data_IF_762626901194
#
_entry.id   IF_762626901194
#
_cell.length_a   1.000
_cell.length_b   1.000
_cell.length_c   1.000
_cell.angle_alpha   90.00
_cell.angle_beta   90.00
_cell.angle_gamma   90.00
#
_symmetry.space_group_name_H-M   'P 1'
#
loop_
_entity.id
_entity.type
_entity.pdbx_description
1 polymer ?
#
# COMPACT_ATOMS: atom_id res chain seq x y z
N UNK A 1 -2.99 21.87 -12.57
CA UNK A 1 -3.42 22.44 -11.56
C UNK A 1 -2.99 23.13 -10.53
N UNK A 2 -2.83 24.52 -10.47
CA UNK A 2 -2.12 25.20 -8.95
C UNK A 2 -2.83 25.29 -7.88
N UNK A 3 -2.21 25.19 -6.93
CA UNK A 3 -2.60 24.35 -5.54
C UNK A 3 -1.93 25.46 -4.72
N UNK A 4 -2.96 26.66 -3.46
CA UNK A 4 -2.34 27.08 -2.63
C UNK A 4 -1.37 27.07 -1.81
N UNK A 5 -0.41 27.57 -2.32
CA UNK A 5 0.75 27.06 -1.51
C UNK A 5 0.61 27.69 0.19
N UNK A 6 0.41 28.28 0.33
CA UNK A 6 -0.33 29.23 1.87
C UNK A 6 -0.90 28.44 2.67
N UNK A 7 -1.81 27.55 1.77
CA UNK A 7 -2.72 26.88 3.17
C UNK A 7 -2.41 25.30 2.58
N UNK A 8 -1.38 24.45 1.48
CA UNK A 8 -1.63 23.04 1.34
C UNK A 8 -0.10 23.08 0.96
N UNK A 9 0.59 21.53 1.69
CA UNK A 9 2.04 21.31 2.09
C UNK A 9 1.25 20.17 0.31
N UNK A 10 2.30 20.23 -0.81
CA UNK A 10 2.27 19.67 -1.98
C UNK A 10 3.27 18.64 -1.69
N UNK A 11 2.83 17.39 -1.91
CA UNK A 11 3.38 16.22 -1.55
C UNK A 11 3.44 15.61 -3.12
N UNK A 12 4.92 15.64 -3.76
CA UNK A 12 5.26 15.12 -5.40
C UNK A 12 6.50 14.94 -5.22
N UNK A 13 6.82 13.73 -6.09
CA UNK A 13 8.18 13.50 -6.85
C UNK A 13 8.81 15.08 -6.29
N UNK A 14 10.48 15.19 -6.00
CA UNK A 14 11.35 14.57 -5.64
C UNK A 14 11.26 14.49 -3.73
N UNK A 15 10.20 13.84 -3.46
CA UNK A 15 9.86 13.63 -1.88
C UNK A 15 10.23 12.18 -1.34
N UNK A 16 11.45 12.38 -0.44
CA UNK A 16 11.89 10.71 0.13
C UNK A 16 11.23 9.37 -0.02
N UNK A 17 10.29 9.62 0.65
CA UNK A 17 9.32 8.86 0.95
C UNK A 17 8.39 8.13 -0.60
N UNK A 18 8.14 9.28 -1.31
CA UNK A 18 7.76 8.86 -2.53
C UNK A 18 8.94 8.24 -3.71
N UNK A 19 10.34 8.95 -3.26
CA UNK A 19 11.24 8.03 -4.05
C UNK A 19 11.52 6.79 -3.18
N UNK A 20 11.52 6.50 -2.64
CA UNK A 20 11.63 4.70 -1.83
C UNK A 20 10.05 4.25 -2.35
N UNK A 21 9.01 4.92 -2.42
CA UNK A 21 8.12 4.41 -3.04
C UNK A 21 8.27 3.22 -4.46
N UNK A 22 8.69 4.48 -5.38
CA UNK A 22 9.22 4.08 -6.67
C UNK A 22 10.27 3.09 -7.09
N UNK A 23 11.22 3.27 -6.14
CA UNK A 23 12.87 2.27 -5.90
C UNK A 23 12.66 0.91 -5.56
N UNK A 24 11.91 0.60 -4.51
CA UNK A 24 12.13 -0.93 -3.86
C UNK A 24 11.39 -1.51 -4.66
N UNK A 25 11.86 -2.58 -4.74
CA UNK A 25 11.30 -3.74 -5.30
C UNK A 25 10.72 -4.86 -4.16
N UNK A 26 10.45 -4.45 -3.23
CA UNK A 26 9.50 -5.33 -1.70
C UNK A 26 7.78 -4.38 -2.16
N UNK A 27 7.64 -2.98 -2.94
CA UNK A 27 6.56 -2.19 -3.08
C UNK A 27 5.71 -3.13 -4.02
N UNK A 28 6.92 -3.61 -5.03
CA UNK A 28 5.98 -4.01 -6.11
C UNK A 28 4.99 -5.47 -5.42
N UNK A 29 5.32 -6.03 -4.58
CA UNK A 29 4.63 -7.23 -4.55
C UNK A 29 2.76 -6.43 -3.79
N UNK A 30 3.27 -5.12 -3.63
CA UNK A 30 2.34 -4.19 -3.19
C UNK A 30 1.32 -3.99 -3.92
N UNK A 31 2.08 -3.01 -5.20
CA UNK A 31 1.43 -2.77 -6.21
C UNK A 31 0.17 -4.20 -7.10
N UNK A 32 1.32 -4.93 -7.66
CA UNK A 32 1.08 -6.47 -8.44
C UNK A 32 -0.06 -7.32 -7.45
N UNK A 33 0.13 -7.52 -6.30
CA UNK A 33 -0.59 -8.55 -5.83
C UNK A 33 -1.52 -8.24 -4.67
N UNK A 34 -1.42 -7.51 -4.11
CA UNK A 34 -2.30 -6.81 -2.98
C UNK A 34 -3.06 -5.50 -3.88
N UNK A 35 -3.03 -4.75 -5.06
CA UNK A 35 -3.24 -3.93 -5.51
C UNK A 35 -3.39 -2.88 -4.95
N UNK A 36 -2.08 -2.34 -3.98
CA UNK A 36 -2.22 -0.72 -3.48
C UNK A 36 -2.03 0.19 -4.51
N UNK A 37 -2.46 1.22 -4.21
CA UNK A 37 -1.94 2.16 -5.11
C UNK A 37 -1.34 3.27 -4.53
N UNK A 38 -0.85 4.66 -4.99
CA UNK A 38 -0.03 5.87 -3.91
C UNK A 38 0.04 6.76 -4.97
N UNK A 39 -1.19 8.00 -4.83
CA UNK A 39 -1.36 8.98 -5.12
C UNK A 39 -0.29 9.45 -6.02
N UNK A 40 -0.10 10.06 -7.36
CA UNK A 40 1.15 10.77 -8.01
C UNK A 40 1.07 12.21 -7.37
N UNK A 41 0.24 12.88 -6.72
CA UNK A 41 0.23 14.05 -6.16
C UNK A 41 -0.73 13.95 -4.42
N UNK A 42 -0.22 14.54 -3.57
CA UNK A 42 -1.44 14.63 -2.39
C UNK A 42 -0.79 15.90 -1.98
N UNK A 43 -2.07 16.38 -0.82
CA UNK A 43 -2.03 17.57 -0.51
C UNK A 43 -2.14 17.83 1.03
N UNK A 44 -1.20 18.25 1.57
CA UNK A 44 -1.85 18.07 3.15
C UNK A 44 -2.17 19.67 3.80
N UNK A 45 -3.31 19.64 4.07
CA UNK A 45 -3.67 21.19 4.88
C UNK A 45 -2.71 21.59 5.97
N UNK A 46 -2.35 22.58 5.93
CA UNK A 46 -1.21 22.50 7.25
C UNK A 46 -1.66 23.01 8.17
N UNK A 47 -3.31 23.67 8.29
CA UNK A 47 -3.78 24.09 9.35
C UNK A 47 -4.32 23.15 10.58
N UNK A 48 -4.82 22.22 9.40
CA UNK A 48 -5.55 20.59 10.04
C UNK A 48 -5.34 19.77 10.01
N UNK A 49 -3.79 19.34 9.60
CA UNK A 49 -3.05 18.47 9.23
C UNK A 49 -4.03 17.07 8.29
N UNK A 50 -4.87 17.81 7.49
CA UNK A 50 -5.95 16.21 6.55
C UNK A 50 -5.25 16.62 5.28
N UNK A 51 -4.28 15.09 5.07
CA UNK A 51 -4.23 14.93 3.48
C UNK A 51 -5.50 14.78 2.55
N UNK A 52 -5.39 15.03 1.28
CA UNK A 52 -6.37 15.14 0.36
C UNK A 52 -5.33 14.97 -1.05
N UNK A 53 -6.39 14.16 -2.23
CA UNK A 53 -5.95 13.88 -3.22
C UNK A 53 -6.81 14.15 -4.23
N UNK A 54 -6.02 15.35 -5.16
CA UNK A 54 -6.66 15.99 -6.01
C UNK A 54 -6.89 15.23 -6.95
N UNK A 55 -8.43 15.59 -7.80
CA UNK A 55 -8.70 15.14 -8.99
C UNK A 55 -8.44 15.57 -9.86
N UNK A 56 -7.46 15.24 -11.07
CA UNK A 56 -6.83 16.27 -12.12
C UNK A 56 -7.99 16.38 -13.32
N UNK A 57 -8.98 15.77 -13.63
CA UNK A 57 -10.28 15.96 -14.16
C UNK A 57 -11.16 16.39 -13.58
N UNK A 58 -12.01 16.83 -12.58
CA UNK A 58 -12.93 17.38 -12.09
C UNK A 58 -12.65 18.13 -11.31
N UNK A 59 -11.15 18.65 -10.67
CA UNK A 59 -10.64 19.64 -9.80
C UNK A 59 -11.13 19.04 -8.15
N UNK A 60 -11.69 17.55 -7.80
CA UNK A 60 -12.21 17.32 -6.50
C UNK A 60 -11.54 17.38 -5.76
N UNK A 61 -11.61 17.98 -4.32
CA UNK A 61 -10.62 17.17 -3.85
C UNK A 61 -10.62 16.60 -2.89
N UNK A 62 -10.52 15.14 -2.55
CA UNK A 62 -10.95 13.75 -1.82
C UNK A 62 -10.22 13.40 -0.78
N UNK A 63 -11.03 13.48 0.46
CA UNK A 63 -9.90 13.31 1.69
C UNK A 63 -9.16 11.62 1.25
N UNK A 64 -8.00 11.75 2.06
CA UNK A 64 -6.71 10.27 1.25
C UNK A 64 -7.26 9.35 2.34
N UNK A 65 -8.35 9.04 3.46
CA UNK A 65 -8.43 8.34 3.81
C UNK A 65 -9.38 7.22 3.23
N UNK A 66 -10.00 8.03 1.67
CA UNK A 66 -10.89 6.91 1.04
C UNK A 66 -9.95 5.44 0.44
N UNK A 67 -8.63 6.40 0.40
CA UNK A 67 -7.63 4.93 0.19
C UNK A 67 -6.64 4.36 1.03
N UNK A 68 -7.27 4.82 2.45
CA UNK A 68 -6.15 4.42 3.63
C UNK A 68 -6.72 3.32 4.33
N UNK A 69 -5.79 2.77 5.50
CA UNK A 69 -6.33 1.71 6.55
C UNK A 69 -6.93 0.40 5.81
N UNK A 70 -8.44 0.10 5.97
CA UNK A 70 -8.58 -0.70 5.82
C UNK A 70 -9.10 -0.95 4.07
N UNK A 71 -9.29 0.34 3.24
CA UNK A 71 -8.95 0.48 1.97
C UNK A 71 -7.82 0.66 1.06
N UNK A 72 -6.68 0.29 1.98
CA UNK A 72 -5.23 0.07 1.13
C UNK A 72 -5.27 -0.68 -0.24
N UNK A 73 -6.10 -1.38 -0.43
CA UNK A 73 -6.05 -2.41 -0.97
C UNK A 73 -6.74 -2.44 -2.03
N UNK A 74 -6.31 -3.60 -3.28
CA UNK A 74 -7.52 -4.25 -4.22
C UNK A 74 -7.84 -3.05 -5.14
N UNK A 75 -6.76 -1.93 -5.22
CA UNK A 75 -6.95 -0.84 -6.54
C UNK A 75 -5.92 -0.94 -7.65
N UNK A 76 -6.08 -2.35 -7.97
CA UNK A 76 -4.96 -2.94 -8.82
C UNK A 76 -4.90 -1.96 -10.73
N UNK A 77 -6.56 -1.64 -10.65
CA UNK A 77 -6.19 -0.61 -12.18
C UNK A 77 -6.51 0.99 -11.82
N UNK A 78 -6.09 1.12 -10.52
CA UNK A 78 -5.85 2.79 -10.06
C UNK A 78 -6.94 2.97 -9.17
N UNK A 79 -6.36 3.98 -8.77
CA UNK A 79 -7.98 5.08 -7.59
C UNK A 79 -8.66 5.70 -8.61
N UNK A 80 -9.92 5.70 -8.09
CA UNK A 80 -10.69 5.94 -9.30
C UNK A 80 -11.68 6.90 -8.31
N UNK A 81 -11.55 8.18 -9.38
CA UNK A 81 -12.30 9.68 -8.05
C UNK A 81 -14.12 9.27 -8.36
N UNK A 82 -14.22 9.09 -6.71
CA UNK A 82 -16.07 9.33 -6.36
C UNK A 82 -16.47 10.27 -7.06
N UNK A 83 -16.13 11.20 -7.31
CA UNK A 83 -17.26 12.36 -7.84
C UNK A 83 -17.11 12.23 -9.63
N UNK A 84 -16.08 12.32 -10.26
CA UNK A 84 -16.12 11.94 -11.74
C UNK A 84 -15.82 10.60 -12.64
N UNK A 85 -16.09 9.73 -11.82
CA UNK A 85 -15.02 7.99 -11.50
C UNK A 85 -13.91 7.81 -12.51
N UNK A 86 -12.98 9.12 -13.05
CA UNK A 86 -12.68 9.02 -13.45
C UNK A 86 -10.86 8.71 -12.87
N UNK A 87 -10.10 7.82 -13.14
CA UNK A 87 -9.13 7.48 -12.52
C UNK A 87 -8.04 8.87 -11.97
N UNK A 88 -7.55 8.57 -11.04
CA UNK A 88 -6.46 9.66 -10.63
C UNK A 88 -5.17 8.92 -10.83
N UNK A 89 -4.37 9.52 -11.45
CA UNK A 89 -2.94 9.19 -11.88
C UNK A 89 -2.44 8.81 -10.53
N UNK A 90 -1.37 7.60 -10.46
CA UNK A 90 -0.55 6.77 -9.32
C UNK A 90 0.58 6.96 -9.93
N UNK A 91 1.54 6.75 -8.39
CA UNK A 91 2.66 5.90 -8.84
C UNK A 91 3.15 4.77 -9.53
N UNK A 92 3.62 4.49 -9.89
CA UNK A 92 4.38 3.35 -10.53
C UNK A 92 5.65 2.94 -9.73
N UNK A 93 5.92 1.82 -9.12
CA UNK A 93 7.14 1.19 -8.71
C UNK A 93 7.60 0.92 -10.26
N UNK A 94 9.03 0.99 -10.13
CA UNK A 94 9.86 0.24 -11.12
C UNK A 94 9.84 -0.96 -11.48
N UNK A 95 9.92 -2.00 -10.50
CA UNK A 95 10.21 -3.16 -10.41
C UNK A 95 8.72 -4.00 -10.70
N UNK A 96 7.37 -3.00 -10.30
CA UNK A 96 6.30 -3.27 -10.93
C UNK A 96 5.94 -3.27 -12.60
N UNK A 97 6.72 -2.59 -13.18
CA UNK A 97 6.56 -2.08 -14.29
C UNK A 97 7.14 -3.19 -15.25
N UNK A 98 8.79 -2.99 -14.77
CA UNK A 98 9.45 -3.96 -15.45
C UNK A 98 9.01 -5.75 -15.20
N UNK A 99 8.02 -5.77 -14.14
CA UNK A 99 7.28 -7.39 -14.20
C UNK A 99 6.52 -7.10 -15.02
N UNK A 100 5.29 -5.97 -14.67
CA UNK A 100 4.45 -5.79 -16.39
C UNK A 100 4.94 -5.82 -17.89
N UNK A 101 6.10 -5.33 -17.86
CA UNK A 101 6.92 -5.28 -18.98
C UNK A 101 7.05 -6.41 -19.92
N UNK A 102 7.94 -7.55 -18.93
CA UNK A 102 8.32 -8.80 -19.06
C UNK A 102 6.83 -9.45 -19.12
N UNK A 103 5.94 -9.45 -18.22
CA UNK A 103 4.54 -10.46 -18.31
C UNK A 103 3.72 -9.62 -18.87
N UNK A 104 3.92 -9.11 -20.24
CA UNK A 104 2.77 -8.20 -20.72
C UNK A 104 1.88 -9.30 -21.50
N UNK A 105 2.61 -10.03 -22.27
CA UNK A 105 1.46 -11.19 -22.84
C UNK A 105 0.49 -12.25 -21.45
N UNK A 106 0.56 -12.03 -20.75
CA UNK A 106 0.19 -13.07 -19.79
C UNK A 106 -0.79 -11.93 -19.61
N UNK A 107 -0.54 -10.55 -19.06
CA UNK A 107 -1.07 -9.40 -18.28
C UNK A 107 -2.20 -8.86 -19.00
N UNK A 108 -2.02 -8.39 -19.94
CA UNK A 108 -2.86 -7.76 -20.97
C UNK A 108 -4.15 -8.76 -21.04
N UNK A 109 -4.10 -9.69 -21.17
CA UNK A 109 -5.68 -10.43 -21.05
C UNK A 109 -6.86 -10.59 -20.22
N UNK A 110 -5.83 -10.33 -18.84
CA UNK A 110 -6.30 -9.92 -17.45
C UNK A 110 -7.17 -8.55 -17.08
N UNK A 111 -5.92 -7.64 -17.97
CA UNK A 111 -6.39 -6.15 -17.94
C UNK A 111 -7.83 -6.17 -18.81
N UNK A 112 -8.01 -6.94 -20.08
CA UNK A 112 -8.89 -6.57 -21.25
C UNK A 112 -10.32 -7.12 -20.28
N UNK A 113 -10.29 -8.32 -19.33
CA UNK A 113 -11.65 -8.90 -18.98
C UNK A 113 -11.59 -8.54 -17.46
N UNK A 114 -10.73 -8.12 -16.60
CA UNK A 114 -11.17 -7.53 -15.69
C UNK A 114 -11.03 -6.14 -15.25
N UNK A 115 -10.49 -5.56 -16.21
CA UNK A 115 -11.21 -3.69 -15.96
C UNK A 115 -12.01 -3.39 -15.75
N UNK A 116 -12.93 -3.51 -16.66
CA UNK A 116 -14.63 -2.91 -16.53
C UNK A 116 -15.20 -3.55 -14.90
N UNK A 117 -15.18 -5.36 -15.09
CA UNK A 117 -16.12 -5.44 -13.73
C UNK A 117 -15.35 -5.07 -12.52
N UNK A 118 -13.74 -4.85 -12.65
CA UNK A 118 -13.30 -4.43 -11.25
C UNK A 118 -14.00 -2.71 -11.30
N UNK A 119 -13.74 -1.69 -11.97
CA UNK A 119 -14.34 -0.48 -11.98
C UNK A 119 -15.85 -0.13 -11.86
N UNK A 120 -16.57 -1.29 -12.18
CA UNK A 120 -17.75 -1.44 -11.64
C UNK A 120 -18.47 -1.57 -10.08
N UNK A 121 -17.32 -2.70 -9.65
CA UNK A 121 -16.95 -3.16 -8.20
C UNK A 121 -16.42 -2.05 -7.36
N UNK A 122 -15.25 -1.02 -7.79
CA UNK A 122 -14.76 0.10 -7.35
C UNK A 122 -15.70 1.44 -6.81
N UNK A 123 -16.87 1.55 -7.65
CA UNK A 123 -17.73 2.57 -7.76
C UNK A 123 -18.30 2.63 -6.54
N UNK A 124 -18.60 1.13 -6.46
CA UNK A 124 -19.48 0.41 -5.18
C UNK A 124 -18.96 0.53 -3.99
N UNK A 125 -17.38 1.18 -4.15
CA UNK A 125 -16.84 0.64 -2.58
C UNK A 125 -16.68 2.18 -1.80
N UNK A 126 -16.79 3.50 -2.64
CA UNK A 126 -16.84 4.71 -2.32
C UNK A 126 -18.48 5.05 -1.23
N UNK A 127 -19.46 4.29 -1.72
CA UNK A 127 -20.69 4.31 -0.72
C UNK A 127 -20.30 3.69 0.56
N UNK A 128 -19.98 2.95 0.80
CA UNK A 128 -19.13 2.23 1.94
C UNK A 128 -17.78 2.61 2.64
N UNK A 129 -17.04 3.29 2.22
CA UNK A 129 -15.88 4.01 3.04
C UNK A 129 -15.63 5.25 3.67
N UNK A 130 -17.23 6.34 3.72
CA UNK A 130 -17.28 7.30 3.65
C UNK A 130 -18.23 7.38 4.93
N UNK A 131 -18.92 6.23 5.51
CA UNK A 131 -19.51 5.92 6.91
C UNK A 131 -18.02 5.06 7.94
N UNK A 132 -17.33 4.85 7.61
CA UNK A 132 -16.83 4.22 8.69
C UNK A 132 -14.93 4.07 9.24
N UNK A 133 -14.94 5.48 9.80
CA UNK A 133 -13.67 5.43 10.75
C UNK A 133 -13.36 4.64 11.40
N UNK A 134 -12.95 3.42 10.69
CA UNK A 134 -12.60 2.29 11.31
C UNK A 134 -11.57 2.42 12.68
N UNK A 135 -11.89 1.87 14.38
CA UNK A 135 -11.32 1.96 15.35
C UNK A 135 -10.09 0.78 15.49
N UNK A 136 -8.92 1.58 15.29
CA UNK A 136 -7.94 0.42 15.17
C UNK A 136 -7.42 -0.24 16.21
N UNK A 137 -7.76 -1.70 16.47
CA UNK A 137 -7.40 -2.59 17.69
C UNK A 137 -5.80 -2.86 17.99
N UNK A 138 -5.23 -2.35 18.21
CA UNK A 138 -3.88 -2.22 19.11
C UNK A 138 -3.30 -4.02 18.63
N UNK A 139 -4.64 -5.65 19.07
CA UNK A 139 -4.37 -6.33 18.78
C UNK A 139 -4.46 -6.90 17.49
N UNK A 140 -4.84 -6.07 16.46
CA UNK A 140 -4.09 -6.24 15.23
C UNK A 140 -3.18 -6.17 14.48
N UNK A 141 -2.47 -5.31 15.03
CA UNK A 141 -1.33 -5.18 14.28
C UNK A 141 0.04 -5.94 15.07
N UNK A 142 -0.19 -6.94 16.47
CA UNK A 142 0.33 -7.71 16.63
C UNK A 142 -0.19 -9.05 15.74
N UNK A 143 -1.41 -9.72 15.68
CA UNK A 143 -1.05 -10.28 14.60
C UNK A 143 -0.91 -10.23 13.42
N UNK A 144 -0.79 -8.84 12.73
CA UNK A 144 -0.14 -8.76 11.15
C UNK A 144 1.26 -9.22 11.52
N UNK A 145 1.82 -8.54 12.91
CA UNK A 145 3.46 -9.08 13.16
C UNK A 145 3.66 -10.32 13.32
N UNK A 146 2.97 -11.05 13.91
CA UNK A 146 3.23 -12.50 14.45
C UNK A 146 3.07 -13.30 13.19
N UNK A 147 2.14 -13.14 11.87
CA UNK A 147 1.59 -13.53 10.46
C UNK A 147 3.27 -13.26 9.66
N UNK A 148 3.69 -12.31 9.66
CA UNK A 148 4.47 -11.79 9.17
C UNK A 148 6.23 -12.28 10.02
N UNK A 149 6.18 -13.00 10.91
CA UNK A 149 7.28 -13.26 11.36
C UNK A 149 6.99 -14.99 10.83
N UNK A 150 5.65 -15.60 10.91
CA UNK A 150 5.50 -16.67 10.61
C UNK A 150 5.59 -17.29 9.24
N UNK A 151 5.65 -16.21 7.85
CA UNK A 151 6.29 -15.89 6.76
C UNK A 151 7.42 -15.93 7.04
N UNK A 152 8.09 -14.79 7.48
CA UNK A 152 9.52 -14.87 7.11
C UNK A 152 10.54 -16.41 7.79
N UNK A 153 9.58 -16.98 8.82
CA UNK A 153 10.52 -18.21 9.26
C UNK A 153 10.47 -19.53 7.89
N UNK A 154 8.97 -19.33 7.58
CA UNK A 154 8.72 -20.51 6.48
C UNK A 154 9.80 -19.94 5.14
N UNK A 155 10.30 -18.98 4.78
CA UNK A 155 11.31 -18.39 3.62
C UNK A 155 12.62 -18.93 3.90
N UNK A 156 12.98 -18.58 5.50
CA UNK A 156 13.86 -18.63 5.65
C UNK A 156 14.18 -20.42 5.52
N UNK A 157 13.28 -21.03 6.30
CA UNK A 157 13.81 -22.54 6.84
C UNK A 157 13.64 -22.91 4.62
N UNK A 158 12.70 -22.53 4.02
CA UNK A 158 12.91 -22.91 2.37
C UNK A 158 14.41 -22.95 1.71
N UNK A 159 14.65 -21.50 2.50
CA UNK A 159 16.19 -21.24 2.04
C UNK A 159 17.06 -22.24 2.47
N UNK A 160 17.12 -22.55 3.70
CA UNK A 160 18.18 -23.37 4.58
C UNK A 160 17.61 -24.50 3.62
N UNK A 161 16.51 -25.36 3.42
CA UNK A 161 16.09 -26.46 2.73
C UNK A 161 17.06 -26.75 1.92
N UNK A 162 17.16 -25.73 0.91
CA UNK A 162 17.47 -25.75 -0.66
C UNK A 162 18.91 -25.78 -0.62
N UNK A 163 19.23 -24.92 0.35
CA UNK A 163 20.69 -25.11 0.57
C UNK A 163 21.91 -26.34 1.05
N UNK A 164 20.83 -27.41 1.78
CA UNK A 164 20.97 -28.23 2.45
C UNK A 164 21.94 -28.22 3.53
N UNK A 165 21.45 -26.85 4.39
CA UNK A 165 21.65 -26.03 6.00
C UNK A 165 20.34 -26.65 6.48
N UNK A 166 19.68 -27.81 6.56
CA UNK A 166 18.67 -27.58 7.65
C UNK A 166 19.23 -28.28 8.82
N UNK A 167 19.39 -27.74 10.09
CA UNK A 167 19.68 -27.95 11.12
C UNK A 167 18.82 -27.71 12.20
N UNK A 168 18.00 -28.54 12.80
CA UNK A 168 16.66 -28.76 13.80
C UNK A 168 17.39 -27.66 15.11
N UNK A 169 18.55 -27.78 15.51
CA UNK A 169 19.19 -26.78 16.74
C UNK A 169 19.05 -25.22 16.04
N UNK A 170 19.76 -24.69 14.62
CA UNK A 170 19.41 -23.92 14.23
C UNK A 170 18.28 -23.73 14.15
N UNK A 171 17.04 -24.02 13.79
CA UNK A 171 15.93 -23.76 13.26
C UNK A 171 15.20 -23.23 14.78
N UNK A 172 15.16 -24.05 16.16
CA UNK A 172 14.42 -23.52 17.28
C UNK A 172 14.95 -21.67 17.45
N UNK A 173 16.56 -21.43 16.99
CA UNK A 173 17.04 -20.04 17.49
C UNK A 173 16.66 -19.24 15.95
N UNK A 174 16.26 -19.98 15.01
CA UNK A 174 15.48 -18.78 14.15
C UNK A 174 14.09 -18.54 14.42
N UNK A 175 13.52 -19.84 14.79
CA UNK A 175 12.03 -19.15 15.19
C UNK A 175 11.93 -18.20 16.19
N UNK A 176 12.65 -18.13 17.13
CA UNK A 176 12.72 -17.34 18.44
C UNK A 176 13.03 -15.81 17.69
N UNK A 177 14.07 -15.86 16.89
CA UNK A 177 14.27 -14.52 16.55
C UNK A 177 13.47 -14.01 15.50
N UNK A 178 12.51 -14.83 14.75
CA UNK A 178 11.46 -14.45 14.05
C UNK A 178 10.04 -14.07 14.75
N UNK A 179 10.04 -14.98 15.74
CA UNK A 179 8.86 -14.61 17.09
C UNK A 179 9.07 -12.83 17.83
N UNK A 180 10.63 -12.81 18.11
CA UNK A 180 10.65 -11.45 18.38
C UNK A 180 10.81 -10.45 17.82
N UNK A 181 11.21 -10.48 16.47
CA UNK A 181 11.39 -9.94 15.21
C UNK A 181 10.20 -9.12 15.16
N UNK A 182 9.01 -10.55 15.12
CA UNK A 182 7.29 -10.22 14.71
C UNK A 182 7.33 -9.34 15.55
N UNK A 183 7.00 -9.49 17.06
CA UNK A 183 6.65 -8.57 18.14
C UNK A 183 7.27 -6.88 18.13
N UNK A 184 8.54 -7.18 18.10
CA UNK A 184 9.03 -5.62 17.83
C UNK A 184 8.36 -5.41 16.71
N UNK A 185 8.49 -5.99 15.93
CA UNK A 185 7.70 -4.77 14.22
C UNK A 185 5.95 -4.36 14.50
N UNK A 186 5.51 -5.80 15.22
CA UNK A 186 4.42 -5.26 15.55
C UNK A 186 4.04 -4.05 16.59
N UNK A 187 5.04 -4.09 17.73
CA UNK A 187 4.94 -3.03 18.33
C UNK A 187 5.71 -1.80 17.78
N UNK A 188 6.57 -1.54 16.78
CA UNK A 188 7.28 -0.49 15.88
C UNK A 188 5.91 -0.04 14.97
N UNK A 189 4.77 -0.72 14.81
CA UNK A 189 3.60 -0.11 14.06
C UNK A 189 2.25 0.32 14.80
N UNK A 190 3.03 0.60 16.40
CA UNK A 190 2.02 0.90 16.81
C UNK A 190 2.72 2.37 17.45
N UNK A 191 4.26 3.28 17.18
CA UNK A 191 4.53 4.00 17.61
C UNK A 191 3.98 5.43 16.82
N UNK A 192 3.51 6.35 17.37
CA UNK A 192 3.02 7.56 16.68
C UNK A 192 3.48 8.39 15.80
N UNK A 193 5.14 8.21 15.65
CA UNK A 193 5.84 8.75 14.51
C UNK A 193 5.30 7.56 13.15
N UNK A 194 4.90 6.93 13.31
CA UNK A 194 4.13 5.82 12.26
C UNK A 194 2.45 5.99 12.52
N UNK A 195 2.18 6.61 13.94
CA UNK A 195 1.08 6.45 13.75
C UNK A 195 0.31 7.83 13.48
N UNK A 196 1.46 8.96 12.12
CA UNK A 196 0.65 9.97 11.81
C UNK A 196 1.09 10.07 10.18
N UNK A 197 0.06 9.41 9.09
CA UNK A 197 -0.33 9.86 7.92
C UNK A 197 -1.21 8.76 7.46
N UNK A 198 -2.33 8.15 7.86
CA UNK A 198 -3.41 7.50 7.77
C UNK A 198 -4.31 7.82 7.92
#
# INVERSE_FOLDING_TARGET
>A
MEFDSSKYKVQKLPNLLLVHWVINPGLAVNELILGQRLPRVMLTDKAQDIDYVPCPHCKAMNDADLWSGKNSFGHWFGIICPECHQKIPSLLNLTSLLVLFFTFPIWIWLKLWGEQKWLEKEKKRFVFSSTKKAKKNRFENFKIGLLFGLFMFCVISLDRYLDDRLNPESMLAYAFICIVGAMIFGALMDIPSFKRRS
#
